data_IF_266060262205
#
_entry.id   IF_266060262205
#
_cell.length_a   1.000
_cell.length_b   1.000
_cell.length_c   1.000
_cell.angle_alpha   90.00
_cell.angle_beta   90.00
_cell.angle_gamma   90.00
#
_symmetry.space_group_name_H-M   'P 1'
#
loop_
_entity.id
_entity.type
_entity.pdbx_description
1 polymer ?
#
# COMPACT_ATOMS: atom_id res chain seq x y z
N UNK A 1 30.32 -16.88 2.94
CA UNK A 1 29.89 -15.44 2.11
C UNK A 1 28.67 -16.37 0.78
N UNK A 2 27.41 -15.54 0.94
CA UNK A 2 26.21 -16.01 -0.17
C UNK A 2 26.85 -15.25 -1.38
N UNK A 3 26.14 -15.77 -2.79
CA UNK A 3 26.29 -15.40 -3.88
C UNK A 3 25.71 -14.08 -3.93
N UNK A 4 24.67 -13.79 -3.23
CA UNK A 4 24.50 -11.74 -2.81
C UNK A 4 25.53 -11.01 -2.46
N UNK A 5 26.36 -11.42 -1.70
CA UNK A 5 27.20 -10.19 -1.54
C UNK A 5 28.92 -10.09 -2.26
N UNK A 6 28.64 -11.49 -2.93
CA UNK A 6 29.69 -11.34 -4.70
C UNK A 6 29.27 -10.84 -5.37
N UNK A 7 27.98 -10.43 -5.56
CA UNK A 7 27.00 -10.29 -6.53
C UNK A 7 26.96 -8.55 -6.40
N UNK A 8 26.90 -8.17 -5.30
CA UNK A 8 26.85 -6.65 -4.25
C UNK A 8 28.44 -5.97 -4.56
N UNK A 9 29.35 -6.72 -4.33
CA UNK A 9 30.73 -6.43 -4.24
C UNK A 9 31.05 -6.00 -5.01
N UNK A 10 30.67 -7.09 -6.22
CA UNK A 10 31.21 -6.73 -7.81
C UNK A 10 30.50 -5.89 -8.22
N UNK A 11 29.42 -6.07 -7.73
CA UNK A 11 28.47 -4.31 -8.82
C UNK A 11 29.04 -2.71 -8.13
N UNK A 12 29.63 -2.48 -6.70
CA UNK A 12 30.24 -1.70 -6.27
C UNK A 12 31.16 -1.48 -6.74
N UNK A 13 32.18 -2.50 -6.87
CA UNK A 13 33.45 -2.58 -8.01
C UNK A 13 33.14 -2.10 -9.02
N UNK A 14 32.11 -2.32 -9.44
CA UNK A 14 31.85 -2.15 -11.48
C UNK A 14 31.60 -0.74 -11.19
N UNK A 15 31.11 0.14 -10.47
CA UNK A 15 30.65 1.30 -10.57
C UNK A 15 31.95 2.48 -10.15
N UNK A 16 32.72 1.55 -8.62
CA UNK A 16 34.13 2.21 -8.99
C UNK A 16 35.02 2.43 -9.77
N UNK A 17 35.04 1.68 -10.52
CA UNK A 17 35.67 1.26 -11.96
C UNK A 17 35.60 2.05 -12.79
N UNK A 18 34.17 2.34 -13.23
CA UNK A 18 33.31 3.03 -13.90
C UNK A 18 33.39 4.64 -13.76
N UNK A 19 33.39 5.19 -12.22
CA UNK A 19 32.95 6.53 -11.97
C UNK A 19 34.94 6.73 -11.83
N UNK A 20 36.10 5.73 -11.80
CA UNK A 20 37.62 6.32 -11.81
C UNK A 20 37.85 6.58 -14.16
N UNK A 21 36.96 5.55 -14.38
CA UNK A 21 37.61 5.52 -15.45
C UNK A 21 36.29 6.92 -16.13
N UNK A 22 35.51 7.39 -15.96
CA UNK A 22 34.69 8.03 -16.29
C UNK A 22 34.72 9.81 -16.02
N UNK A 23 35.47 9.91 -14.57
CA UNK A 23 35.87 11.24 -13.62
C UNK A 23 34.69 11.64 -12.76
N UNK A 24 35.09 12.53 -11.85
CA UNK A 24 33.75 12.77 -10.88
C UNK A 24 32.69 13.44 -11.64
N UNK A 25 32.99 14.75 -12.54
CA UNK A 25 32.27 15.01 -13.15
C UNK A 25 31.28 14.26 -13.89
N UNK A 26 31.42 13.53 -14.78
CA UNK A 26 30.57 12.92 -15.48
C UNK A 26 29.72 11.92 -14.35
N UNK A 27 30.10 11.40 -13.43
CA UNK A 27 29.32 10.64 -12.33
C UNK A 27 28.84 11.52 -11.27
N UNK A 28 28.57 12.52 -11.58
CA UNK A 28 27.79 13.81 -10.08
C UNK A 28 26.98 14.23 -11.68
N UNK A 29 26.91 13.88 -13.07
CA UNK A 29 26.04 14.06 -14.03
C UNK A 29 25.18 12.80 -14.01
N UNK A 30 25.93 11.77 -13.93
CA UNK A 30 25.15 10.67 -13.42
C UNK A 30 24.10 10.74 -12.43
N UNK A 31 24.48 11.12 -11.56
CA UNK A 31 24.07 11.22 -10.61
C UNK A 31 22.68 11.90 -10.11
N UNK A 32 23.10 13.38 -10.77
CA UNK A 32 21.67 14.20 -10.94
C UNK A 32 20.82 13.41 -11.80
N UNK A 33 21.38 13.16 -13.03
CA UNK A 33 19.95 12.20 -13.76
C UNK A 33 19.41 11.34 -12.94
N UNK A 34 19.70 10.74 -12.26
CA UNK A 34 18.92 9.54 -11.15
C UNK A 34 18.72 10.00 -10.45
N UNK A 35 18.22 11.30 -10.00
CA UNK A 35 17.77 12.03 -8.99
C UNK A 35 16.42 12.57 -9.59
N UNK A 36 16.69 13.63 -10.70
CA UNK A 36 15.58 13.78 -12.24
C UNK A 36 15.07 12.44 -12.57
N UNK A 37 15.22 11.61 -12.86
CA UNK A 37 14.50 10.09 -13.23
C UNK A 37 13.98 9.63 -11.71
N UNK A 38 14.12 9.69 -10.95
CA UNK A 38 13.31 9.72 -9.71
C UNK A 38 12.12 10.39 -9.62
N UNK A 39 12.44 11.53 -9.27
CA UNK A 39 11.25 12.49 -9.12
C UNK A 39 10.56 12.67 -10.72
N UNK A 40 10.36 12.24 -11.65
CA UNK A 40 10.14 12.05 -12.83
C UNK A 40 9.02 11.36 -12.70
N UNK A 41 9.81 10.10 -12.39
CA UNK A 41 8.93 8.65 -12.27
C UNK A 41 7.53 8.65 -11.30
N UNK A 42 7.96 9.80 -10.58
CA UNK A 42 7.40 9.78 -9.19
C UNK A 42 5.77 10.81 -9.72
N UNK A 43 6.47 11.61 -10.21
CA UNK A 43 5.17 12.93 -11.23
C UNK A 43 4.50 12.34 -12.02
N UNK A 44 5.06 11.22 -13.19
CA UNK A 44 4.55 11.03 -14.38
C UNK A 44 3.85 9.42 -13.91
N UNK A 45 4.46 8.46 -13.36
CA UNK A 45 4.16 7.31 -13.40
C UNK A 45 2.82 7.13 -13.69
N UNK A 46 1.99 8.17 -12.94
CA UNK A 46 0.31 7.51 -12.95
C UNK A 46 -0.51 7.81 -13.80
N UNK A 47 -0.30 8.96 -14.82
CA UNK A 47 -0.48 9.29 -15.80
C UNK A 47 -0.12 8.54 -17.45
N UNK A 48 1.14 8.41 -17.06
CA UNK A 48 1.37 6.84 -18.37
C UNK A 48 1.21 5.70 -17.99
N UNK A 49 0.83 5.24 -16.43
CA UNK A 49 0.20 3.79 -16.46
C UNK A 49 -1.19 3.98 -16.89
N UNK A 50 -2.30 5.16 -16.58
CA UNK A 50 -3.38 4.64 -17.55
C UNK A 50 -3.30 4.92 -18.22
N UNK A 51 -2.19 5.51 -19.37
CA UNK A 51 -2.19 5.71 -20.47
C UNK A 51 -1.77 3.91 -21.46
N UNK A 52 -1.02 3.37 -20.70
CA UNK A 52 -0.73 2.12 -21.10
C UNK A 52 -1.70 0.79 -20.59
N UNK A 53 -2.41 0.84 -19.31
CA UNK A 53 -3.76 0.02 -18.75
C UNK A 53 -4.57 -0.38 -20.39
N UNK A 54 -4.54 0.47 -21.26
CA UNK A 54 -5.77 -0.25 -22.72
C UNK A 54 -4.74 -0.85 -23.17
N UNK A 55 -3.38 -1.54 -23.32
CA UNK A 55 -2.70 -2.54 -23.74
C UNK A 55 -3.18 -3.56 -23.02
N UNK A 56 -4.17 -4.33 -22.21
CA UNK A 56 -4.49 -5.17 -21.68
C UNK A 56 -3.86 -5.73 -20.29
N UNK A 57 -2.63 -4.29 -19.50
CA UNK A 57 -1.88 -4.22 -18.24
C UNK A 57 -2.80 -4.35 -17.16
N UNK A 58 -3.16 -5.19 -15.89
CA UNK A 58 -3.69 -4.91 -14.76
C UNK A 58 -3.13 -3.27 -14.50
N UNK A 59 -3.82 -2.72 -13.35
CA UNK A 59 -3.70 -1.55 -13.51
C UNK A 59 -2.05 -1.09 -12.42
N UNK A 60 -1.75 -2.22 -11.67
CA UNK A 60 -0.67 -1.90 -10.59
C UNK A 60 0.71 -2.40 -11.84
N UNK A 61 0.68 -3.45 -12.46
CA UNK A 61 1.57 -3.49 -13.43
C UNK A 61 2.21 -2.49 -14.61
N UNK A 62 0.58 -2.30 -14.95
CA UNK A 62 0.95 -0.50 -16.05
C UNK A 62 1.38 0.57 -15.07
N UNK A 63 0.81 0.81 -13.61
CA UNK A 63 2.02 1.73 -13.44
C UNK A 63 3.35 1.29 -13.12
N UNK A 64 3.62 -0.03 -12.77
CA UNK A 64 4.98 -0.29 -12.43
C UNK A 64 5.85 -0.44 -13.58
N UNK A 65 5.25 -0.66 -14.51
CA UNK A 65 5.81 -0.56 -16.08
C UNK A 65 6.20 0.74 -16.37
N UNK A 66 5.34 1.15 -16.30
CA UNK A 66 5.22 2.94 -16.63
C UNK A 66 6.16 3.48 -15.73
N UNK A 67 6.73 3.40 -14.79
CA UNK A 67 7.51 4.22 -13.65
C UNK A 67 8.79 3.61 -14.02
N UNK A 68 8.74 2.63 -14.39
CA UNK A 68 10.39 2.21 -15.17
C UNK A 68 10.91 2.87 -16.26
N UNK A 69 9.88 2.45 -16.99
CA UNK A 69 9.64 3.33 -18.41
C UNK A 69 10.26 4.88 -18.28
N UNK A 70 9.47 5.63 -17.16
CA UNK A 70 9.71 7.13 -17.45
C UNK A 70 11.09 7.62 -16.84
N UNK A 71 11.65 6.24 -16.14
CA UNK A 71 12.80 6.83 -15.04
C UNK A 71 13.85 6.49 -15.63
N UNK A 72 13.85 5.19 -16.65
CA UNK A 72 15.03 4.78 -17.97
C UNK A 72 14.78 6.08 -19.07
N UNK A 73 13.69 6.47 -19.44
CA UNK A 73 13.82 7.61 -20.12
C UNK A 73 14.55 9.01 -19.85
N UNK A 74 13.99 9.34 -18.42
CA UNK A 74 14.06 10.67 -18.01
C UNK A 74 15.61 10.68 -17.68
N UNK A 75 16.58 9.31 -17.39
CA UNK A 75 17.76 8.73 -16.87
C UNK A 75 18.56 9.05 -18.37
N UNK A 76 18.17 8.68 -19.16
CA UNK A 76 18.89 9.26 -20.43
C UNK A 76 18.78 10.35 -20.98
N UNK A 77 17.68 10.78 -20.91
CA UNK A 77 17.55 12.64 -20.95
C UNK A 77 18.04 13.36 -20.74
N UNK A 78 18.43 13.17 -18.69
CA UNK A 78 19.31 14.44 -18.09
C UNK A 78 20.90 13.70 -17.63
N UNK A 79 21.46 12.48 -18.30
CA UNK A 79 22.44 12.35 -18.07
C UNK A 79 23.17 12.00 -19.20
N UNK A 80 22.49 11.80 -20.24
CA UNK A 80 23.35 11.38 -22.04
C UNK A 80 23.23 11.92 -22.28
N UNK A 81 21.81 13.06 -22.33
CA UNK A 81 22.14 14.20 -23.31
C UNK A 81 22.94 15.15 -23.48
N UNK A 82 23.43 15.80 -21.83
CA UNK A 82 24.29 16.78 -21.59
C UNK A 82 25.58 16.31 -21.68
N UNK A 83 25.87 14.83 -21.77
CA UNK A 83 27.32 14.39 -21.99
C UNK A 83 27.70 14.54 -23.19
N UNK A 84 26.71 14.40 -24.53
CA UNK A 84 26.83 14.83 -25.76
C UNK A 84 27.65 15.64 -25.93
N UNK A 85 26.73 17.03 -25.17
CA UNK A 85 27.29 18.67 -25.30
C UNK A 85 28.36 19.13 -24.49
N UNK A 86 28.50 18.58 -22.94
CA UNK A 86 29.48 19.20 -22.53
C UNK A 86 30.89 17.90 -22.29
N UNK A 87 30.88 16.98 -23.05
CA UNK A 87 31.52 15.83 -23.22
C UNK A 87 33.42 16.76 -23.29
N UNK A 88 33.73 17.36 -23.89
CA UNK A 88 35.21 18.54 -24.27
C UNK A 88 35.04 19.23 -22.81
N UNK A 89 33.95 19.45 -21.88
CA UNK A 89 34.19 19.98 -20.71
C UNK A 89 34.45 18.97 -19.83
N UNK A 90 33.80 18.23 -19.71
CA UNK A 90 33.99 17.44 -18.73
C UNK A 90 34.98 16.19 -18.59
N UNK A 91 35.48 16.50 -19.44
CA UNK A 91 36.75 15.18 -20.16
C UNK A 91 38.09 15.52 -19.65
N UNK A 92 38.04 16.61 -18.57
CA UNK A 92 39.24 16.80 -18.01
C UNK A 92 40.03 15.48 -17.17
N UNK A 93 40.64 14.30 -17.70
CA UNK A 93 40.84 13.53 -17.08
C UNK A 93 42.25 13.77 -15.88
N UNK A 94 42.08 14.96 -15.14
CA UNK A 94 43.02 14.78 -14.08
C UNK A 94 43.20 13.82 -12.97
N UNK A 95 44.14 13.14 -12.88
CA UNK A 95 44.16 12.00 -11.60
C UNK A 95 43.56 12.34 -10.71
N UNK A 96 43.28 13.24 -9.88
CA UNK A 96 42.51 13.85 -9.01
C UNK A 96 40.65 13.87 -9.34
N UNK A 97 40.95 13.97 -10.52
CA UNK A 97 39.62 13.62 -11.24
C UNK A 97 39.02 12.24 -10.95
N UNK A 98 39.83 11.27 -11.27
CA UNK A 98 39.44 9.87 -11.13
C UNK A 98 39.54 9.48 -9.65
N UNK A 99 40.57 10.32 -9.13
CA UNK A 99 40.23 9.45 -7.92
C UNK A 99 38.79 9.75 -7.31
N UNK A 100 38.73 10.60 -7.03
CA UNK A 100 37.11 11.90 -7.05
C UNK A 100 35.87 11.02 -7.72
N UNK A 101 36.13 10.49 -8.80
CA UNK A 101 35.33 10.00 -9.44
C UNK A 101 35.18 8.21 -8.96
N UNK A 102 36.07 7.48 -8.51
CA UNK A 102 36.40 6.01 -8.23
C UNK A 102 35.43 6.39 -6.96
N UNK A 103 35.43 7.93 -5.81
CA UNK A 103 34.93 7.84 -4.45
C UNK A 103 33.43 8.03 -4.69
N UNK A 104 32.70 8.89 -5.85
CA UNK A 104 31.31 8.92 -5.95
C UNK A 104 30.83 7.53 -6.45
N UNK A 105 31.85 6.95 -7.65
CA UNK A 105 31.64 5.85 -8.28
C UNK A 105 30.95 5.00 -6.79
N UNK A 106 31.75 4.38 -6.09
CA UNK A 106 31.83 3.45 -4.62
C UNK A 106 30.04 4.30 -4.13
N UNK A 107 30.31 5.35 -4.08
CA UNK A 107 28.50 5.84 -3.15
C UNK A 107 27.44 5.06 -4.24
N UNK A 108 28.07 5.77 -5.19
CA UNK A 108 26.16 5.26 -6.07
C UNK A 108 26.57 3.47 -6.45
N UNK A 109 27.51 2.75 -6.63
CA UNK A 109 27.19 1.64 -6.45
C UNK A 109 26.72 0.91 -5.42
N UNK A 110 26.86 1.73 -4.28
CA UNK A 110 26.37 1.05 -2.77
C UNK A 110 24.97 1.29 -2.56
N UNK A 111 24.58 2.83 -3.62
CA UNK A 111 23.02 3.08 -2.84
C UNK A 111 22.51 1.69 -3.88
N UNK A 112 22.46 2.08 -4.99
CA UNK A 112 21.81 1.00 -6.14
C UNK A 112 22.08 0.29 -6.02
N UNK A 113 23.38 -0.84 -5.25
CA UNK A 113 23.44 -2.29 -4.79
C UNK A 113 22.34 -2.43 -3.74
N UNK A 114 22.40 -1.68 -3.15
CA UNK A 114 21.12 -1.48 -1.69
C UNK A 114 19.96 -1.67 -2.36
N UNK A 115 19.69 -0.54 -3.47
CA UNK A 115 18.14 -0.70 -3.43
C UNK A 115 17.87 -2.05 -4.68
N UNK A 116 19.09 -3.12 -5.39
CA UNK A 116 18.43 -4.07 -5.59
C UNK A 116 18.24 -4.81 -4.73
N UNK A 117 19.07 -4.95 -3.29
CA UNK A 117 19.05 -5.84 -2.33
C UNK A 117 17.54 -5.54 -1.89
N UNK A 118 17.47 -4.66 -1.61
CA UNK A 118 15.69 -4.52 -0.98
C UNK A 118 15.04 -4.94 -1.99
N UNK A 119 15.09 -4.77 -3.45
CA UNK A 119 14.11 -5.16 -4.12
C UNK A 119 13.74 -6.78 -3.88
N UNK A 120 15.21 -7.46 -3.73
CA UNK A 120 15.13 -8.59 -3.50
C UNK A 120 14.49 -9.33 -2.61
N UNK A 121 15.07 -8.55 -1.16
CA UNK A 121 14.33 -9.07 -0.12
C UNK A 121 12.61 -9.19 -0.35
N UNK A 122 11.83 -7.97 -0.62
CA UNK A 122 10.53 -7.86 -1.12
C UNK A 122 9.88 -8.80 -1.82
N UNK A 123 10.73 -9.16 -2.93
CA UNK A 123 10.53 -9.47 -4.11
C UNK A 123 10.22 -11.90 -3.33
N UNK A 124 11.32 -11.90 -2.79
CA UNK A 124 11.24 -13.29 -1.78
C UNK A 124 10.04 -13.24 -0.74
N UNK A 125 10.25 -12.04 0.02
CA UNK A 125 9.14 -12.17 0.62
C UNK A 125 7.33 -12.09 0.08
N UNK A 126 7.24 -11.58 -0.94
CA UNK A 126 6.21 -11.60 -1.84
C UNK A 126 6.11 -13.45 -2.36
N UNK A 127 7.23 -13.99 -2.55
CA UNK A 127 7.13 -15.19 -3.28
C UNK A 127 6.61 -16.46 -2.08
N UNK A 128 7.51 -15.89 -0.82
CA UNK A 128 7.17 -17.10 0.15
C UNK A 128 5.25 -16.65 0.65
N UNK A 129 5.31 -15.37 0.75
CA UNK A 129 3.87 -15.84 1.04
C UNK A 129 2.69 -16.41 0.10
N UNK A 130 3.25 -16.50 -1.53
CA UNK A 130 2.09 -16.79 -2.67
C UNK A 130 2.00 -18.41 -2.43
N UNK A 131 3.14 -18.91 -2.43
CA UNK A 131 3.56 -20.42 -2.94
C UNK A 131 3.58 -21.23 -0.94
N UNK A 132 3.77 -21.17 -0.03
CA UNK A 132 4.20 -21.71 1.22
C UNK A 132 5.50 -22.22 0.81
N UNK A 133 6.24 -22.22 -0.38
CA UNK A 133 7.30 -22.49 -0.40
C UNK A 133 8.69 -21.78 -0.10
N UNK A 134 9.99 -22.46 0.47
CA UNK A 134 11.19 -21.83 0.94
C UNK A 134 11.80 -21.41 0.01
N UNK A 135 11.95 -19.77 -0.18
CA UNK A 135 12.94 -19.47 -0.91
C UNK A 135 14.59 -20.25 -0.99
N UNK A 136 14.92 -20.65 -2.20
CA UNK A 136 16.37 -21.17 -1.95
C UNK A 136 16.97 -20.71 -1.14
N UNK A 137 18.09 -21.82 0.16
CA UNK A 137 18.61 -20.64 0.43
C UNK A 137 20.06 -20.07 -0.24
N UNK A 138 19.93 -20.18 -1.36
CA UNK A 138 21.34 -20.02 -2.31
C UNK A 138 20.89 -17.84 -2.79
N UNK A 139 19.45 -18.18 -3.02
CA UNK A 139 18.75 -16.61 -2.83
C UNK A 139 18.37 -15.85 -1.68
N UNK A 140 18.62 -16.25 -0.65
CA UNK A 140 18.24 -15.45 0.85
C UNK A 140 19.34 -14.51 0.96
N UNK A 141 18.58 -13.47 1.12
CA UNK A 141 19.33 -11.90 0.95
C UNK A 141 20.34 -11.99 2.36
N UNK A 142 21.47 -11.88 3.13
CA UNK A 142 22.17 -11.67 4.26
C UNK A 142 21.16 -10.82 5.10
N UNK A 143 20.95 -10.74 6.34
CA UNK A 143 20.37 -9.99 7.26
C UNK A 143 21.04 -8.62 7.10
N UNK A 144 22.24 -8.41 7.33
CA UNK A 144 23.08 -7.27 7.72
C UNK A 144 22.71 -6.46 6.35
N UNK A 145 22.74 -6.97 4.66
CA UNK A 145 22.78 -6.35 3.88
C UNK A 145 21.42 -6.04 3.87
N UNK A 146 20.28 -7.04 3.82
CA UNK A 146 19.40 -7.16 3.71
C UNK A 146 18.37 -5.62 5.13
N UNK A 147 19.02 -5.61 5.94
CA UNK A 147 18.74 -4.18 7.04
C UNK A 147 19.45 -2.91 6.61
N UNK A 148 20.61 -2.95 6.11
CA UNK A 148 21.16 -1.89 5.40
C UNK A 148 20.09 -1.09 4.41
N UNK A 149 20.01 -2.34 3.65
CA UNK A 149 19.06 -1.70 2.16
C UNK A 149 17.73 -0.69 2.89
N UNK A 150 17.11 -1.72 3.40
CA UNK A 150 15.51 -1.23 4.16
C UNK A 150 16.05 -0.01 5.14
N UNK A 151 17.16 0.20 5.86
CA UNK A 151 17.23 1.78 6.51
C UNK A 151 17.44 2.33 5.27
N UNK A 152 18.19 2.43 4.20
CA UNK A 152 18.31 3.33 3.29
C UNK A 152 17.28 3.50 2.65
N UNK A 153 16.23 2.52 2.45
CA UNK A 153 14.89 3.01 1.40
C UNK A 153 13.69 3.42 2.33
N UNK A 154 13.80 3.09 3.83
CA UNK A 154 12.83 3.60 4.35
C UNK A 154 13.28 5.03 4.32
N UNK A 155 14.43 5.60 4.84
CA UNK A 155 14.87 6.42 4.99
C UNK A 155 14.57 7.91 4.10
N UNK A 156 14.63 7.29 2.50
CA UNK A 156 14.78 8.38 1.48
C UNK A 156 12.99 8.37 1.47
N UNK A 157 12.37 7.02 1.66
CA UNK A 157 11.15 7.03 1.40
C UNK A 157 10.13 7.92 2.19
N UNK A 158 10.97 7.99 3.79
CA UNK A 158 10.26 9.15 4.90
C UNK A 158 10.61 10.66 4.29
N UNK A 159 11.97 10.40 4.12
CA UNK A 159 12.16 11.77 3.61
C UNK A 159 11.44 12.00 2.15
N UNK A 160 11.38 11.95 1.33
CA UNK A 160 10.76 11.63 0.14
C UNK A 160 9.07 12.28 0.24
N UNK A 161 8.35 11.98 1.12
CA UNK A 161 6.88 11.84 1.90
C UNK A 161 6.96 13.17 2.25
N UNK A 162 8.07 13.46 3.12
CA UNK A 162 8.13 14.58 4.12
C UNK A 162 8.11 15.95 3.25
N UNK A 163 9.21 15.61 2.05
CA UNK A 163 9.12 16.63 1.63
C UNK A 163 7.94 16.86 0.42
N UNK A 164 7.25 15.93 -0.06
CA UNK A 164 5.64 16.47 -1.13
C UNK A 164 4.45 17.01 0.25
N UNK A 165 4.83 17.04 1.40
CA UNK A 165 4.25 17.61 2.57
C UNK A 165 2.82 15.96 3.08
N UNK A 166 3.43 15.24 2.68
CA UNK A 166 2.54 13.68 3.24
C UNK A 166 2.69 14.02 4.98
N UNK A 167 1.31 13.68 5.63
CA UNK A 167 1.09 13.21 7.18
C UNK A 167 2.02 12.33 7.56
N UNK A 168 2.60 12.82 8.60
CA UNK A 168 3.66 12.31 9.05
C UNK A 168 3.19 10.44 9.59
N UNK A 169 2.18 10.25 9.96
CA UNK A 169 1.65 8.66 9.82
C UNK A 169 1.58 8.39 8.66
N UNK A 170 1.66 8.51 7.72
CA UNK A 170 1.60 8.37 6.44
C UNK A 170 3.04 7.79 6.18
N UNK A 171 3.71 8.89 6.52
CA UNK A 171 5.68 8.70 5.54
C UNK A 171 6.07 7.83 6.94
N UNK A 172 5.98 7.67 8.35
CA UNK A 172 6.42 6.33 9.19
C UNK A 172 5.88 5.33 8.68
N UNK A 173 4.71 4.98 8.32
CA UNK A 173 4.28 3.84 7.99
C UNK A 173 4.69 3.43 6.84
N UNK A 174 4.77 3.88 5.98
CA UNK A 174 5.43 3.62 4.22
C UNK A 174 6.88 3.54 4.24
N UNK A 175 7.41 4.52 5.36
CA UNK A 175 8.62 4.40 5.51
C UNK A 175 9.65 2.95 6.18
N UNK A 176 8.30 2.58 7.56
CA UNK A 176 8.33 1.28 7.93
C UNK A 176 8.51 0.07 7.04
N UNK A 177 7.26 -0.08 6.39
CA UNK A 177 7.32 -0.87 5.74
C UNK A 177 7.87 -1.26 4.42
N UNK A 178 8.98 -0.23 4.00
CA UNK A 178 9.87 0.08 3.04
C UNK A 178 10.97 -0.76 3.76
N UNK A 179 10.96 -0.30 5.02
CA UNK A 179 12.39 -0.92 5.92
C UNK A 179 12.01 -2.38 5.73
N UNK A 180 10.99 -2.83 6.28
CA UNK A 180 10.79 -4.13 7.02
C UNK A 180 9.60 -4.84 5.93
N UNK A 181 9.63 -4.67 4.70
CA UNK A 181 8.11 -5.32 3.96
C UNK A 181 7.84 -6.82 4.65
N UNK A 182 8.97 -7.74 5.40
CA UNK A 182 8.65 -9.23 5.26
C UNK A 182 7.64 -9.22 6.69
N UNK A 183 9.06 -8.31 7.76
CA UNK A 183 7.98 -8.22 9.19
C UNK A 183 6.49 -7.54 8.80
N UNK A 184 6.41 -6.58 8.05
CA UNK A 184 5.24 -5.70 8.16
C UNK A 184 4.09 -6.33 7.37
N UNK A 185 4.41 -7.74 6.59
CA UNK A 185 3.48 -8.37 5.59
C UNK A 185 2.95 -9.60 6.57
N UNK A 186 4.09 -10.11 7.24
CA UNK A 186 3.70 -11.47 8.40
C UNK A 186 3.03 -10.61 9.57
N UNK A 187 3.34 -9.22 10.22
CA UNK A 187 2.71 -8.88 11.33
C UNK A 187 1.06 -8.44 10.52
N UNK A 188 1.38 -7.99 9.41
CA UNK A 188 -0.42 -7.94 8.64
C UNK A 188 -0.98 -9.12 9.11
N UNK A 189 -1.22 -10.29 7.94
CA UNK A 189 -1.26 -11.19 8.35
C UNK A 189 -1.96 -11.78 9.41
N UNK A 190 -0.46 -11.48 10.44
CA UNK A 190 -1.36 -12.40 11.78
C UNK A 190 -2.34 -11.32 12.50
N UNK A 191 -2.51 -10.32 11.93
CA UNK A 191 -3.05 -9.37 13.07
C UNK A 191 -4.85 -9.61 11.71
N UNK A 192 -4.75 -9.80 10.87
CA UNK A 192 -6.03 -9.76 9.60
C UNK A 192 -6.57 -11.72 9.99
N UNK A 193 -5.51 -12.53 10.65
CA UNK A 193 -5.82 -13.79 10.51
C UNK A 193 -6.45 -14.05 12.03
N UNK A 194 -6.12 -13.06 12.64
CA UNK A 194 -6.79 -12.96 14.50
C UNK A 194 -8.00 -13.19 14.85
N UNK A 195 -9.07 -12.59 13.64
CA UNK A 195 -10.26 -12.15 14.34
C UNK A 195 -10.06 -10.91 15.00
N UNK A 196 -8.88 -10.44 15.56
CA UNK A 196 -9.07 -9.58 16.66
C UNK A 196 -9.54 -8.10 16.46
N UNK A 197 -8.97 -7.62 15.23
CA UNK A 197 -9.15 -6.44 14.92
C UNK A 197 -10.85 -6.16 14.60
N UNK A 198 -11.61 -7.20 14.01
CA UNK A 198 -13.13 -7.14 13.92
C UNK A 198 -13.54 -7.35 15.34
N UNK A 199 -12.87 -7.88 16.78
CA UNK A 199 -13.87 -7.97 17.73
C UNK A 199 -13.37 -6.55 18.44
N UNK A 200 -12.47 -5.97 18.46
CA UNK A 200 -11.70 -4.43 18.72
C UNK A 200 -12.83 -3.45 18.09
N UNK A 201 -13.23 -3.37 16.52
CA UNK A 201 -14.09 -2.80 15.88
C UNK A 201 -15.25 -2.65 15.95
N UNK A 202 -15.56 -3.63 16.99
CA UNK A 202 -17.23 -3.89 16.86
C UNK A 202 -17.08 -4.16 18.96
N UNK A 203 -16.20 -4.11 19.54
CA UNK A 203 -16.53 -3.15 20.76
C UNK A 203 -17.27 -2.18 21.09
N UNK A 204 -18.33 -2.50 21.79
CA UNK A 204 -19.26 -1.21 22.41
C UNK A 204 -18.59 -0.14 23.19
N UNK A 205 -17.97 -0.83 24.19
CA UNK A 205 -17.13 0.15 24.97
C UNK A 205 -15.91 0.94 24.31
N UNK A 206 -15.36 -0.02 23.37
CA UNK A 206 -13.70 0.54 22.32
C UNK A 206 -14.70 1.76 21.64
N UNK A 207 -15.58 1.38 20.98
CA UNK A 207 -15.97 2.67 20.27
C UNK A 207 -16.70 3.73 21.05
N UNK A 208 -17.16 3.55 21.98
CA UNK A 208 -17.70 4.65 23.43
C UNK A 208 -16.35 5.54 23.66
N UNK A 209 -15.74 5.17 23.86
CA UNK A 209 -14.10 5.54 23.92
C UNK A 209 -13.35 6.43 22.94
N UNK A 210 -13.68 5.66 22.04
CA UNK A 210 -12.89 6.34 20.78
C UNK A 210 -13.75 7.86 20.36
N UNK A 211 -15.47 7.40 20.28
CA UNK A 211 -16.24 8.49 19.81
C UNK A 211 -15.50 10.12 20.74
N UNK A 212 -15.53 10.09 22.35
CA UNK A 212 -15.45 10.63 23.19
C UNK A 212 -13.75 10.96 22.99
N UNK A 213 -12.85 10.57 22.41
CA UNK A 213 -11.26 10.89 22.27
C UNK A 213 -10.84 10.38 23.50
N UNK A 214 -10.87 9.75 24.12
CA UNK A 214 -10.80 8.97 25.89
C UNK A 214 -9.75 7.74 25.58
N UNK A 215 -8.81 8.59 25.33
CA UNK A 215 -7.78 7.50 25.04
C UNK A 215 -6.91 6.84 26.18
N UNK A 216 -6.94 7.37 27.23
CA UNK A 216 -6.59 6.66 28.83
C UNK A 216 -7.68 5.53 28.91
N UNK A 217 -8.73 5.52 28.74
CA UNK A 217 -9.92 4.91 29.21
C UNK A 217 -9.81 4.05 27.76
N UNK A 218 -9.80 4.11 26.81
CA UNK A 218 -9.53 3.07 25.18
C UNK A 218 -8.72 2.38 26.24
N UNK A 219 -7.27 2.66 26.44
CA UNK A 219 -6.18 1.71 26.53
C UNK A 219 -6.71 0.61 27.66
N UNK A 220 -7.12 1.11 28.26
CA UNK A 220 -7.74 0.12 29.71
C UNK A 220 -8.99 -1.02 29.31
N UNK A 221 -9.70 -0.86 28.32
CA UNK A 221 -10.44 -1.40 27.93
C UNK A 221 -9.35 -3.47 27.36
N UNK A 222 -10.63 -4.27 27.50
CA UNK A 222 -10.35 -5.59 27.28
C UNK A 222 -9.55 -5.66 25.65
N UNK A 223 -10.53 -5.20 24.81
CA UNK A 223 -10.33 -5.72 23.30
C UNK A 223 -9.60 -4.62 23.19
N UNK A 224 -8.88 -3.37 23.68
CA UNK A 224 -7.53 -2.43 23.14
C UNK A 224 -6.65 -3.63 23.30
N UNK A 225 -6.54 -3.66 24.83
CA UNK A 225 -5.74 -4.75 25.39
C UNK A 225 -4.94 -5.78 24.54
N UNK A 226 -6.38 -6.58 24.18
CA UNK A 226 -6.06 -7.88 22.83
C UNK A 226 -5.54 -7.44 22.15
N UNK A 227 -5.99 -6.34 20.91
CA UNK A 227 -5.25 -5.92 20.07
C UNK A 227 -3.71 -5.17 20.32
N UNK A 228 -3.41 -4.59 21.12
CA UNK A 228 -2.07 -4.32 21.54
C UNK A 228 -0.97 -5.18 21.67
N UNK A 229 -1.58 -6.19 22.16
CA UNK A 229 -0.59 -7.69 22.39
C UNK A 229 -0.43 -8.38 21.42
N UNK A 230 -1.44 -8.37 20.08
CA UNK A 230 -1.31 -9.09 18.95
C UNK A 230 0.87 -9.00 19.08
N UNK A 231 1.26 -10.04 18.49
CA UNK A 231 2.53 -9.67 17.81
C UNK A 231 2.61 -8.65 16.38
N UNK A 232 1.62 -9.53 15.74
CA UNK A 232 1.85 -8.48 14.56
C UNK A 232 2.07 -7.18 14.45
N UNK A 233 0.81 -6.55 15.50
CA UNK A 233 0.68 -4.86 15.72
C UNK A 233 1.81 -4.12 16.69
N UNK A 234 2.35 -5.43 17.64
CA UNK A 234 3.72 -4.88 18.47
C UNK A 234 4.66 -4.30 17.42
N UNK A 235 4.90 -5.45 16.49
CA UNK A 235 5.44 -5.80 15.44
C UNK A 235 5.34 -4.17 14.49
N UNK A 236 4.68 -3.91 14.18
CA UNK A 236 4.53 -3.00 13.38
C UNK A 236 4.37 -1.15 13.65
N UNK A 237 3.75 -1.37 15.07
CA UNK A 237 4.00 -0.13 15.59
C UNK A 237 5.49 0.18 16.23
N UNK A 238 6.00 -0.77 16.47
CA UNK A 238 7.41 -0.51 17.07
C UNK A 238 8.45 -0.53 15.76
N UNK A 239 8.21 -0.96 14.66
CA UNK A 239 8.82 -0.19 13.61
C UNK A 239 8.31 1.01 12.93
N UNK A 240 7.08 1.48 13.16
CA UNK A 240 6.63 2.73 12.87
C UNK A 240 7.29 4.09 13.86
N UNK A 241 7.14 3.39 14.82
CA UNK A 241 7.79 4.30 16.14
C UNK A 241 9.09 4.79 16.13
N UNK A 242 9.97 3.58 15.66
CA UNK A 242 11.82 3.36 15.76
C UNK A 242 11.80 4.79 14.94
N UNK A 243 11.34 5.29 14.77
CA UNK A 243 11.69 6.73 13.55
C UNK A 243 13.16 6.32 13.15
N UNK A 244 13.94 7.60 13.34
CA UNK A 244 15.16 8.17 12.02
C UNK A 244 15.99 7.58 13.28
N UNK A 245 16.21 6.62 14.45
CA UNK A 245 16.98 6.03 15.11
C UNK A 245 17.26 4.92 14.64
N UNK A 246 15.73 4.08 14.16
CA UNK A 246 15.49 2.85 13.73
C UNK A 246 15.71 1.66 14.56
N UNK A 247 15.87 2.10 16.18
CA UNK A 247 15.91 0.89 16.48
C UNK A 247 14.79 0.58 17.26
N UNK A 248 13.89 -0.53 17.04
CA UNK A 248 12.61 -0.65 17.54
C UNK A 248 12.97 -1.42 19.62
N UNK A 249 13.68 -1.24 19.56
CA UNK A 249 14.05 -1.97 21.09
C UNK A 249 14.18 -1.00 21.87
N UNK A 250 14.10 0.32 21.75
CA UNK A 250 14.17 1.94 22.53
C UNK A 250 12.52 2.38 22.52
N UNK A 251 11.87 1.54 22.19
CA UNK A 251 10.46 2.29 21.56
C UNK A 251 9.46 1.48 23.14
N UNK A 252 9.13 2.35 24.22
CA UNK A 252 8.10 1.99 25.06
C UNK A 252 7.24 1.46 25.12
N UNK A 253 6.45 0.71 25.66
CA UNK A 253 5.17 0.14 25.54
C UNK A 253 3.85 1.09 25.69
N UNK A 254 4.55 2.07 26.95
CA UNK A 254 3.36 3.11 26.87
C UNK A 254 3.31 4.14 25.65
N UNK A 255 4.32 4.01 24.61
CA UNK A 255 4.16 4.77 23.54
C UNK A 255 3.54 4.06 21.94
N UNK A 256 3.84 2.85 22.33
CA UNK A 256 2.78 2.37 21.52
C UNK A 256 1.43 2.25 21.77
N UNK A 257 1.13 2.12 22.98
CA UNK A 257 -0.69 1.89 23.47
C UNK A 257 -1.45 3.72 23.01
N UNK A 258 -0.13 5.00 23.13
CA UNK A 258 -0.72 6.02 23.02
C UNK A 258 -0.93 6.26 21.33
N UNK A 259 -0.09 5.68 20.66
CA UNK A 259 0.45 6.17 19.34
C UNK A 259 -1.07 5.26 18.87
N UNK A 260 -1.39 3.71 19.43
CA UNK A 260 -2.31 3.09 18.78
C UNK A 260 -3.49 3.42 19.06
N UNK A 261 -3.95 4.15 20.07
CA UNK A 261 -5.11 4.68 20.77
C UNK A 261 -5.55 5.69 19.94
N UNK A 262 -4.28 6.39 19.92
CA UNK A 262 -5.00 8.07 18.70
C UNK A 262 -5.25 7.12 17.34
N UNK A 263 -4.43 6.08 17.05
CA UNK A 263 -4.43 6.25 15.10
C UNK A 263 -5.74 5.60 14.82
N UNK A 264 -6.71 4.44 16.17
CA UNK A 264 -7.45 3.51 16.23
C UNK A 264 -8.63 4.76 16.25
N UNK A 265 -8.54 5.35 17.17
CA UNK A 265 -9.71 6.57 17.50
C UNK A 265 -9.97 7.41 16.25
N UNK A 266 -8.75 7.76 15.69
CA UNK A 266 -8.42 9.15 14.66
C UNK A 266 -9.36 8.00 13.27
N UNK A 267 -8.97 6.67 13.01
CA UNK A 267 -9.39 5.88 11.77
C UNK A 267 -10.76 5.55 11.94
N UNK A 268 -11.10 5.35 12.94
CA UNK A 268 -12.76 4.76 13.67
C UNK A 268 -13.57 6.32 13.40
N UNK A 269 -13.10 7.10 14.23
CA UNK A 269 -14.19 8.54 13.94
C UNK A 269 -14.13 8.92 12.54
N UNK A 270 -13.40 8.92 11.66
CA UNK A 270 -13.21 8.87 10.54
C UNK A 270 -14.40 8.05 9.68
N UNK A 271 -14.13 6.89 9.63
CA UNK A 271 -14.76 6.00 8.81
C UNK A 271 -16.30 6.21 9.05
N UNK A 272 -16.37 6.28 10.57
CA UNK A 272 -18.11 6.09 10.91
C UNK A 272 -19.19 8.25 10.63
N UNK A 273 -17.73 9.29 10.16
CA UNK A 273 -18.27 9.97 9.18
C UNK A 273 -18.25 10.03 7.93
N UNK A 274 -17.19 9.09 7.64
CA UNK A 274 -17.56 8.69 6.23
C UNK A 274 -18.62 8.11 5.42
N UNK A 275 -19.08 6.95 6.62
CA UNK A 275 -19.89 6.32 5.94
C UNK A 275 -21.51 6.85 5.29
N UNK A 276 -21.98 7.90 5.49
CA UNK A 276 -22.74 9.21 4.76
C UNK A 276 -22.26 9.59 3.46
N UNK A 277 -20.88 9.48 3.34
CA UNK A 277 -19.94 10.08 2.38
C UNK A 277 -20.42 9.05 0.68
N UNK A 278 -21.13 9.17 -0.52
CA UNK A 278 -21.85 8.38 -1.17
C UNK A 278 -20.88 7.84 -2.03
N UNK A 279 -19.24 8.48 -2.10
CA UNK A 279 -18.06 7.91 -2.62
C UNK A 279 -17.76 6.68 -2.09
N UNK A 280 -17.79 7.01 -0.97
CA UNK A 280 -17.51 5.62 0.19
C UNK A 280 -18.45 4.94 -0.11
N UNK A 281 -19.11 4.99 0.41
CA UNK A 281 -20.73 3.84 -0.14
C UNK A 281 -20.39 3.40 -1.30
N UNK A 282 -20.28 3.30 -2.23
CA UNK A 282 -19.83 3.18 -3.79
C UNK A 282 -18.84 2.30 -3.56
N UNK A 283 -17.49 2.95 -2.73
CA UNK A 283 -16.12 1.78 -2.77
C UNK A 283 -16.58 0.57 -1.70
N UNK A 284 -17.74 0.55 -0.64
CA UNK A 284 -17.56 -0.07 -0.03
C UNK A 284 -18.68 -1.28 -0.72
N UNK A 285 -19.75 -0.71 -1.26
CA UNK A 285 -20.81 -1.81 -2.06
C UNK A 285 -20.40 -2.39 -3.44
N UNK A 286 -18.60 -2.24 -3.95
CA UNK A 286 -18.30 -2.50 -4.86
C UNK A 286 -18.52 -4.40 -4.86
N UNK A 287 -18.90 -5.16 -5.66
CA UNK A 287 -18.34 -6.46 -5.41
C UNK A 287 -16.97 -6.78 -5.16
N UNK A 288 -15.97 -6.37 -6.35
CA UNK A 288 -14.46 -6.32 -5.96
C UNK A 288 -14.22 -6.18 -5.16
N UNK A 289 -14.66 -5.06 -4.54
CA UNK A 289 -13.57 -4.49 -2.78
C UNK A 289 -13.94 -5.61 -1.71
N UNK A 290 -15.62 -6.02 -1.77
CA UNK A 290 -16.31 -7.39 -1.05
C UNK A 290 -15.19 -8.30 -1.20
N UNK A 291 -15.04 -8.89 -2.10
CA UNK A 291 -14.11 -9.81 -2.62
C UNK A 291 -13.12 -9.90 -2.02
N UNK A 292 -12.05 -8.71 -2.48
CA UNK A 292 -10.55 -8.76 -1.66
C UNK A 292 -10.60 -8.25 -0.56
N UNK A 293 -11.65 -7.78 0.45
CA UNK A 293 -11.61 -8.01 2.07
C UNK A 293 -11.76 -9.36 2.25
N UNK A 294 -12.91 -10.34 1.98
CA UNK A 294 -12.77 -11.42 1.80
C UNK A 294 -11.97 -12.46 1.80
N UNK A 295 -11.16 -12.09 0.31
CA UNK A 295 -9.77 -12.78 0.23
C UNK A 295 -8.41 -12.49 1.37
N UNK A 296 -8.91 -11.94 2.20
CA UNK A 296 -7.77 -11.33 3.43
C UNK A 296 -6.55 -11.50 2.88
N UNK A 297 -6.35 -11.31 1.29
CA UNK A 297 -4.97 -10.42 0.73
C UNK A 297 -4.19 -9.42 1.13
N UNK A 298 -3.47 -9.10 2.16
CA UNK A 298 -3.19 -7.35 2.25
C UNK A 298 -2.47 -6.87 1.01
N UNK A 299 -1.36 -7.36 0.25
CA UNK A 299 -0.59 -7.16 -1.00
C UNK A 299 -2.06 -6.65 -1.86
N UNK A 300 -2.78 -7.44 -2.42
CA UNK A 300 -4.38 -7.15 -3.21
C UNK A 300 -5.01 -6.07 -2.26
N UNK A 301 -5.29 -5.85 -1.57
CA UNK A 301 -5.97 -4.90 -0.58
C UNK A 301 -5.29 -3.49 -0.86
N UNK A 302 -3.79 -3.40 -0.43
CA UNK A 302 -2.99 -2.15 -0.49
C UNK A 302 -2.62 -1.38 -1.96
N UNK A 303 -2.89 -2.50 -2.78
CA UNK A 303 -2.48 -1.66 -4.49
C UNK A 303 -4.14 -1.70 -5.50
N UNK A 304 -4.83 -2.02 -4.50
CA UNK A 304 -6.39 -1.72 -5.34
C UNK A 304 -6.47 -0.25 -5.08
N UNK A 305 -7.12 -0.31 -6.23
CA UNK A 305 -6.96 1.25 -6.96
C UNK A 305 -8.46 1.81 -5.79
N UNK A 306 -9.10 1.31 -5.77
CA UNK A 306 -10.58 1.84 -5.03
C UNK A 306 -10.23 1.69 -3.84
N UNK A 307 -9.87 0.57 -3.03
CA UNK A 307 -8.92 0.60 -1.86
C UNK A 307 -8.22 1.52 -1.10
N UNK A 308 -7.07 2.07 -2.22
CA UNK A 308 -6.21 3.16 -2.07
C UNK A 308 -7.18 4.32 -2.31
N UNK A 309 -8.01 4.51 -2.95
CA UNK A 309 -8.86 5.54 -2.33
C UNK A 309 -9.72 5.94 -1.01
N UNK A 310 -9.76 5.08 -0.93
CA UNK A 310 -10.89 4.76 0.16
C UNK A 310 -9.73 5.20 1.42
N UNK A 311 -8.72 4.65 1.67
CA UNK A 311 -7.43 4.89 2.25
C UNK A 311 -7.49 6.47 2.57
N UNK A 312 -6.88 6.95 1.19
CA UNK A 312 -7.10 8.41 1.10
C UNK A 312 -8.19 9.42 1.74
N UNK A 313 -9.37 8.96 1.40
CA UNK A 313 -10.46 9.64 2.11
C UNK A 313 -10.16 9.97 3.49
N UNK A 314 -10.05 8.57 4.23
CA UNK A 314 -10.26 8.13 5.89
C UNK A 314 -8.61 9.30 5.59
N UNK A 315 -7.50 9.53 5.21
CA UNK A 315 -6.67 10.08 5.52
C UNK A 315 -6.71 11.56 5.49
N UNK A 316 -7.49 11.86 4.77
CA UNK A 316 -7.92 13.35 4.23
C UNK A 316 -8.47 14.34 5.27
N UNK A 317 -7.59 14.74 5.97
CA UNK A 317 -8.30 16.07 7.36
C UNK A 317 -9.49 16.66 6.74
N UNK A 318 -10.89 16.62 7.27
CA UNK A 318 -11.82 17.42 7.37
C UNK A 318 -11.92 18.09 8.55
N UNK A 319 -12.00 19.23 8.68
CA UNK A 319 -12.46 20.44 9.72
C UNK A 319 -13.88 20.22 10.09
N UNK A 320 -14.62 19.97 9.23
CA UNK A 320 -15.82 19.40 9.49
C UNK A 320 -16.31 17.92 10.28
N UNK A 321 -15.49 17.27 10.31
CA UNK A 321 -15.48 15.75 10.89
C UNK A 321 -15.02 16.18 12.71
N UNK A 322 -14.45 17.41 13.05
CA UNK A 322 -14.65 17.74 14.66
C UNK A 322 -15.83 18.72 14.72
N UNK A 323 -16.57 19.13 14.06
CA UNK A 323 -17.64 19.05 14.28
C UNK A 323 -18.65 18.59 14.91
N UNK A 324 -18.42 17.24 14.18
CA UNK A 324 -19.50 16.15 14.09
C UNK A 324 -19.97 15.41 15.21
N UNK A 325 -21.33 15.52 15.89
CA UNK A 325 -21.04 14.57 16.83
C UNK A 325 -21.23 13.09 17.33
N UNK A 326 -19.97 12.59 17.77
CA UNK A 326 -19.68 11.35 17.88
C UNK A 326 -20.58 10.74 19.63
N UNK A 327 -21.14 11.58 20.10
CA UNK A 327 -21.51 11.50 21.60
C UNK A 327 -22.64 10.81 21.50
N UNK A 328 -23.02 10.63 20.74
CA UNK A 328 -24.55 10.19 20.83
C UNK A 328 -24.69 8.15 21.38
N UNK A 329 -23.56 8.04 21.35
CA UNK A 329 -23.03 6.49 21.49
C UNK A 329 -23.28 6.38 23.11
N UNK A 330 -24.29 4.93 23.21
CA UNK A 330 -24.19 4.69 24.60
C UNK A 330 -23.22 3.62 25.24
N UNK A 331 -22.85 3.47 26.06
CA UNK A 331 -21.93 2.37 26.61
C UNK A 331 -22.47 1.20 26.63
N UNK A 332 -22.22 0.24 25.93
CA UNK A 332 -22.66 -0.84 26.02
C UNK A 332 -23.94 -1.43 24.17
N UNK A 333 -24.05 -0.46 23.52
CA UNK A 333 -24.88 -0.26 22.44
C UNK A 333 -23.94 0.07 21.17
N UNK A 334 -23.38 -0.73 20.36
CA UNK A 334 -22.54 -0.28 19.23
C UNK A 334 -23.73 0.31 18.70
N UNK A 335 -22.77 1.69 17.52
CA UNK A 335 -23.37 1.84 16.40
C UNK A 335 -23.13 0.19 15.91
N UNK A 336 -24.65 0.31 15.37
CA UNK A 336 -24.88 -0.85 14.26
C UNK A 336 -23.83 -1.18 13.52
N UNK A 337 -22.89 -2.18 13.46
CA UNK A 337 -21.56 -2.68 13.40
C UNK A 337 -21.26 -2.12 11.69
N UNK A 338 -19.89 -2.17 11.21
CA UNK A 338 -19.67 -2.23 10.17
C UNK A 338 -20.75 -2.83 9.04
N UNK A 339 -21.75 -3.01 8.55
CA UNK A 339 -23.19 -3.54 8.34
C UNK A 339 -22.94 -4.72 8.84
N UNK A 340 -23.52 -4.90 10.15
CA UNK A 340 -24.52 -6.19 10.04
C UNK A 340 -25.05 -5.86 9.36
N UNK A 341 -25.16 -6.05 7.73
CA UNK A 341 -26.04 -6.78 6.46
C UNK A 341 -26.98 -7.56 7.38
N UNK A 342 -27.96 -7.08 8.51
CA UNK A 342 -29.14 -7.81 8.62
C UNK A 342 -30.02 -7.40 7.42
N UNK A 343 -30.35 -8.43 6.70
CA UNK A 343 -31.23 -8.49 6.08
C UNK A 343 -32.30 -7.46 6.38
N UNK A 344 -32.40 -6.05 5.94
CA UNK A 344 -33.85 -5.16 6.35
C UNK A 344 -34.66 -6.38 6.60
N UNK A 345 -35.08 -5.92 7.76
CA UNK A 345 -36.11 -7.18 8.61
C UNK A 345 -37.12 -7.45 7.54
N UNK A 346 -37.06 -8.87 6.58
CA UNK A 346 -37.68 -9.32 5.50
C UNK A 346 -38.84 -8.42 5.34
N UNK A 347 -38.31 -7.36 4.86
CA UNK A 347 -38.84 -6.83 3.26
C UNK A 347 -39.28 -8.46 2.56
N UNK A 348 -40.41 -8.85 2.98
CA UNK A 348 -41.13 -10.07 2.36
C UNK A 348 -40.50 -9.96 0.84
N UNK A 349 -39.42 -10.20 0.49
CA UNK A 349 -38.99 -10.11 -0.88
C UNK A 349 -39.84 -11.45 -1.29
N UNK A 350 -40.97 -10.88 -2.26
CA UNK A 350 -41.71 -12.30 -2.59
C UNK A 350 -41.28 -12.38 -3.52
N UNK A 351 -40.41 -14.08 -3.69
CA UNK A 351 -40.29 -14.38 -4.90
C UNK A 351 -40.59 -14.05 -6.28
N UNK A 352 -38.98 -13.57 -6.63
CA UNK A 352 -39.15 -12.93 -8.06
C UNK A 352 -39.44 -13.35 -8.75
N UNK A 353 -40.94 -13.98 -9.21
CA UNK A 353 -41.21 -14.33 -10.83
C UNK A 353 -40.11 -14.16 -11.90
N UNK A 354 -39.45 -14.74 -12.13
CA UNK A 354 -38.60 -14.39 -12.97
C UNK A 354 -39.77 -15.08 -14.38
N UNK A 355 -40.03 -14.09 -15.47
CA UNK A 355 -40.85 -14.57 -16.76
C UNK A 355 -39.95 -14.86 -17.68
N UNK A 356 -39.98 -15.82 -18.80
CA UNK A 356 -39.10 -15.94 -19.92
C UNK A 356 -40.29 -15.94 -21.09
N UNK A 357 -39.98 -15.07 -22.10
CA UNK A 357 -40.61 -14.44 -23.28
C UNK A 357 -39.51 -14.15 -24.70
N UNK A 358 -40.10 -14.31 -25.88
CA UNK A 358 -39.49 -14.07 -26.82
C UNK A 358 -39.89 -12.68 -27.27
N UNK A 359 -38.71 -11.73 -27.73
CA UNK A 359 -38.97 -10.71 -28.28
C UNK A 359 -39.47 -10.68 -30.07
N UNK A 360 -39.53 -9.29 -30.33
CA UNK A 360 -39.76 -9.36 -31.72
C UNK A 360 -38.68 -9.86 -33.05
N UNK A 361 -37.80 -9.79 -32.42
CA UNK A 361 -36.51 -10.23 -33.02
C UNK A 361 -36.09 -11.90 -33.12
N UNK A 362 -36.95 -12.75 -32.22
CA UNK A 362 -37.02 -14.13 -31.88
C UNK A 362 -35.91 -14.24 -30.60
N UNK A 363 -35.39 -13.09 -29.97
CA UNK A 363 -34.77 -13.60 -28.82
C UNK A 363 -35.01 -13.70 -27.60
N UNK A 364 -34.70 -14.64 -26.62
CA UNK A 364 -35.34 -14.91 -25.38
C UNK A 364 -34.68 -14.12 -24.49
N UNK A 365 -35.79 -13.41 -23.51
CA UNK A 365 -35.70 -12.49 -22.55
C UNK A 365 -36.02 -12.56 -21.13
N UNK A 366 -35.95 -12.40 -19.93
CA UNK A 366 -36.01 -12.97 -18.80
C UNK A 366 -36.12 -11.45 -18.24
N UNK A 367 -37.34 -11.29 -17.41
CA UNK A 367 -38.13 -9.97 -16.97
C UNK A 367 -39.13 -10.47 -15.86
N UNK A 368 -39.26 -9.77 -15.13
CA UNK A 368 -40.25 -9.58 -13.89
C UNK A 368 -41.52 -9.22 -15.03
N UNK A 369 -42.74 -9.91 -14.44
CA UNK A 369 -44.30 -9.80 -15.06
C UNK A 369 -44.23 -8.41 -14.99
N UNK A 370 -43.88 -7.49 -14.46
CA UNK A 370 -44.34 -6.04 -14.68
C UNK A 370 -43.47 -5.06 -15.95
N UNK A 371 -42.11 -5.41 -16.04
CA UNK A 371 -41.55 -5.36 -17.32
C UNK A 371 -41.55 -6.03 -18.40
N UNK A 372 -42.39 -7.35 -18.52
CA UNK A 372 -42.74 -7.42 -19.97
C UNK A 372 -43.61 -6.54 -20.75
N UNK A 373 -43.61 -6.91 -21.99
CA UNK A 373 -44.28 -5.86 -22.90
C UNK A 373 -45.88 -6.18 -22.75
N UNK A 374 -47.05 -5.26 -22.44
CA UNK A 374 -48.28 -6.46 -22.36
C UNK A 374 -48.75 -7.39 -23.79
N UNK A 375 -48.63 -7.08 -24.47
CA UNK A 375 -48.77 -7.47 -25.63
C UNK A 375 -48.27 -9.21 -25.92
N UNK A 376 -47.06 -9.19 -24.82
CA UNK A 376 -46.01 -10.41 -24.40
C UNK A 376 -46.23 -10.92 -23.69
N UNK A 377 -46.95 -10.66 -22.41
CA UNK A 377 -47.72 -10.94 -21.27
C UNK A 377 -48.03 -12.46 -21.22
N UNK A 378 -48.75 -12.54 -22.35
CA UNK A 378 -49.77 -13.52 -22.68
C UNK A 378 -48.92 -15.16 -22.98
N UNK A 379 -47.91 -15.03 -23.43
CA UNK A 379 -46.75 -15.95 -23.58
C UNK A 379 -45.51 -16.13 -23.22
N UNK A 380 -45.73 -15.40 -21.96
CA UNK A 380 -44.29 -15.09 -21.44
C UNK A 380 -44.73 -16.70 -20.23
N UNK A 381 -43.31 -17.11 -19.97
CA UNK A 381 -43.87 -18.33 -19.21
C UNK A 381 -43.31 -17.93 -18.14
N UNK A 382 -43.49 -18.63 -16.68
CA UNK A 382 -43.38 -18.70 -15.03
C UNK A 382 -41.57 -19.65 -14.95
N UNK A 383 -40.56 -19.25 -14.82
CA UNK A 383 -39.46 -19.91 -14.49
C UNK A 383 -39.67 -20.51 -13.39
N UNK A 384 -39.90 -21.50 -12.94
CA UNK A 384 -39.70 -22.03 -11.18
C UNK A 384 -38.65 -22.04 -11.36
N UNK A 385 -37.60 -21.36 -10.29
CA UNK A 385 -36.34 -22.23 -9.74
C UNK A 385 -36.49 -23.46 -9.33
N UNK A 386 -36.19 -24.69 -10.23
CA UNK A 386 -36.44 -25.95 -9.23
C UNK A 386 -34.46 -26.07 -9.36
N UNK A 387 -34.64 -26.11 -7.73
CA UNK A 387 -33.20 -26.13 -7.41
C UNK A 387 -32.97 -27.61 -7.59
N UNK A 388 -32.01 -28.37 -8.63
CA UNK A 388 -31.15 -29.05 -8.38
C UNK A 388 -29.55 -28.30 -7.70
#
# INVERSE_FOLDING_TARGET
MTIVWILFAGWVLYFALRGYLQGIWVTLLGLFGFAVAYGASLLWAKDAGVAIQGYGLGSTAAMMVASVVIFILAYLLASTLPKLFLEKWLDKKTFIARLAGLGAGTVLGCFSGLVIVWGATFLSAAWQSRAGNTVPAQLAVPQPLATAAGKLIGGVAQAGSKAVGAKEIHSQLMGALLANPEQFVEGFSSLSDSGVMEQFFNDGTAQYYMARKDYASLQQTPAFKNIAQQEGVQSISKLALAGKDGDPTKVQQSEIYETLAHNMTFVWRRMEYLKTNPEVQQILNDPEVIKLVQDKNPLNIMFNAKVSRLVDLIMQEDSAMESHDFTQLKPGNPLGGLGEIKPEASRTVKPVEIYKWVDDNGNMQYTDYDNTPEHKRANAELMTAQGE
#
